data_IF_232727738739
#
_entry.id   IF_232727738739
#
_cell.length_a   1.000
_cell.length_b   1.000
_cell.length_c   1.000
_cell.angle_alpha   90.00
_cell.angle_beta   90.00
_cell.angle_gamma   90.00
#
_symmetry.space_group_name_H-M   'P 1'
#
loop_
_entity.id
_entity.type
_entity.pdbx_description
1 polymer ?
#
# COMPACT_ATOMS: atom_id res chain seq x y z
N UNK A 1 7.24 5.06 6.90
CA UNK A 1 8.51 5.90 7.52
C UNK A 1 9.10 6.00 5.92
N UNK A 2 9.22 7.32 5.51
CA UNK A 2 10.34 7.30 4.27
C UNK A 2 11.77 7.18 4.40
N UNK A 3 12.39 6.15 3.81
CA UNK A 3 13.65 6.26 4.14
C UNK A 3 14.43 7.30 3.31
N UNK A 4 15.76 7.44 3.85
CA UNK A 4 16.96 8.63 2.94
C UNK A 4 16.94 8.22 1.31
N UNK A 5 16.84 6.97 1.09
CA UNK A 5 16.85 6.67 -0.63
C UNK A 5 15.94 6.78 -1.33
N UNK A 6 14.40 6.92 -0.68
CA UNK A 6 13.17 7.23 -1.61
C UNK A 6 13.62 8.44 -1.36
N UNK A 7 13.92 9.62 -0.31
CA UNK A 7 13.71 10.73 -0.83
C UNK A 7 15.04 11.49 -1.78
N UNK A 8 16.31 10.85 -1.58
CA UNK A 8 17.25 10.69 -3.02
C UNK A 8 16.95 10.33 -4.50
N UNK A 9 16.24 9.09 -4.39
CA UNK A 9 15.57 8.72 -5.37
C UNK A 9 14.51 9.72 -6.45
N UNK A 10 13.53 10.59 -5.29
CA UNK A 10 12.62 11.35 -5.94
C UNK A 10 13.13 12.57 -6.46
N UNK A 11 14.42 13.14 -5.90
CA UNK A 11 15.32 14.55 -6.24
C UNK A 11 16.23 14.45 -7.42
N UNK A 12 16.84 12.73 -8.00
CA UNK A 12 17.33 12.58 -9.06
C UNK A 12 16.85 11.94 -10.06
N UNK A 13 15.52 11.69 -9.92
CA UNK A 13 14.83 11.28 -10.85
C UNK A 13 13.69 12.59 -11.42
N UNK A 14 13.58 13.72 -10.55
CA UNK A 14 12.70 14.94 -10.84
C UNK A 14 14.10 15.80 -11.67
N UNK A 15 15.07 15.99 -11.16
CA UNK A 15 16.61 16.36 -11.85
C UNK A 15 16.69 15.54 -13.32
N UNK A 16 16.22 14.33 -13.75
CA UNK A 16 16.10 13.88 -14.82
C UNK A 16 15.28 14.34 -15.66
N UNK A 17 14.06 14.48 -14.90
CA UNK A 17 12.91 14.62 -15.97
C UNK A 17 12.97 16.20 -15.94
N UNK A 18 13.50 17.11 -15.29
CA UNK A 18 13.55 18.26 -15.76
C UNK A 18 14.28 18.73 -17.02
N UNK A 19 15.45 17.78 -17.05
CA UNK A 19 16.20 18.20 -18.41
C UNK A 19 14.98 18.25 -19.94
N UNK A 20 14.03 17.51 -19.77
CA UNK A 20 13.00 17.25 -20.61
C UNK A 20 13.16 16.30 -21.87
N UNK A 21 14.66 16.15 -22.05
CA UNK A 21 15.14 15.24 -23.17
C UNK A 21 15.64 14.17 -23.15
N UNK A 22 15.88 13.46 -21.69
CA UNK A 22 16.20 12.26 -20.88
C UNK A 22 15.33 10.66 -21.48
N UNK A 23 15.68 9.53 -22.27
CA UNK A 23 14.97 8.81 -22.52
C UNK A 23 15.54 7.48 -21.85
N UNK A 24 16.59 7.34 -21.63
CA UNK A 24 17.76 6.21 -21.20
C UNK A 24 18.01 7.05 -19.53
N UNK A 25 17.93 6.42 -18.33
CA UNK A 25 18.98 6.41 -16.89
C UNK A 25 19.75 5.31 -16.96
N UNK A 26 21.37 5.54 -16.99
CA UNK A 26 22.01 4.33 -16.22
C UNK A 26 21.86 4.30 -14.85
N UNK A 27 21.93 3.62 -13.91
CA UNK A 27 22.13 3.39 -12.31
C UNK A 27 22.99 2.16 -12.35
N UNK A 28 24.11 3.27 -11.80
CA UNK A 28 25.69 2.23 -11.79
C UNK A 28 25.45 1.85 -10.28
N UNK A 29 26.24 0.88 -10.09
CA UNK A 29 25.82 0.49 -8.89
C UNK A 29 24.74 -0.39 -7.86
N UNK A 30 24.95 -1.18 -6.92
CA UNK A 30 24.04 -1.51 -6.20
C UNK A 30 23.58 -1.61 -4.97
N UNK A 31 22.56 -0.93 -4.82
CA UNK A 31 22.38 -0.55 -3.18
C UNK A 31 21.05 -0.17 -2.91
N UNK A 32 20.47 0.33 -1.60
CA UNK A 32 18.87 0.51 -1.39
C UNK A 32 19.15 1.54 -2.36
N UNK A 33 19.07 2.69 -2.43
CA UNK A 33 19.40 3.41 -3.85
C UNK A 33 18.68 3.27 -5.02
N UNK A 34 19.24 2.12 -5.47
CA UNK A 34 18.97 1.48 -6.85
C UNK A 34 17.17 0.74 -7.15
N UNK A 35 16.76 0.16 -6.18
CA UNK A 35 16.11 -0.10 -5.57
C UNK A 35 14.50 1.13 -5.28
N UNK A 36 15.12 2.12 -4.36
CA UNK A 36 14.53 3.19 -4.24
C UNK A 36 13.90 3.90 -5.66
N UNK A 37 15.37 4.02 -6.87
CA UNK A 37 15.20 4.83 -7.90
C UNK A 37 14.18 3.93 -9.07
N UNK A 38 14.31 2.64 -8.78
CA UNK A 38 13.34 1.87 -9.43
C UNK A 38 11.49 1.73 -8.65
N UNK A 39 11.45 1.95 -7.82
CA UNK A 39 10.31 2.21 -7.15
C UNK A 39 9.31 3.25 -7.44
N UNK A 40 10.37 4.29 -7.16
CA UNK A 40 9.88 5.44 -8.05
C UNK A 40 9.44 5.90 -9.35
N UNK A 41 10.35 5.40 -10.26
CA UNK A 41 10.05 5.50 -11.33
C UNK A 41 8.59 4.47 -11.61
N UNK A 42 8.59 3.43 -11.47
CA UNK A 42 7.39 2.54 -11.30
C UNK A 42 6.23 3.08 -10.74
N UNK A 43 6.13 4.19 -9.33
CA UNK A 43 5.15 4.94 -8.86
C UNK A 43 4.57 5.77 -9.85
N UNK A 44 5.81 6.87 -10.87
CA UNK A 44 5.93 7.96 -11.44
C UNK A 44 5.07 7.13 -12.74
N UNK A 45 5.30 5.77 -13.20
CA UNK A 45 4.48 5.20 -14.32
C UNK A 45 3.07 4.60 -13.99
N UNK A 46 2.59 4.52 -12.79
CA UNK A 46 1.02 4.68 -11.99
C UNK A 46 0.62 5.55 -12.15
N UNK A 47 1.42 6.98 -11.67
CA UNK A 47 0.89 8.33 -11.67
C UNK A 47 0.65 8.39 -13.05
N UNK A 48 1.04 8.37 -14.15
CA UNK A 48 1.17 8.75 -15.36
C UNK A 48 -0.34 7.90 -16.48
N UNK A 49 -0.17 6.21 -15.73
CA UNK A 49 -1.22 5.86 -16.18
C UNK A 49 -3.10 6.11 -15.78
N UNK A 50 -2.65 6.88 -14.32
CA UNK A 50 -3.95 7.39 -13.36
C UNK A 50 -4.20 8.62 -14.13
N UNK A 51 -3.37 9.66 -14.63
CA UNK A 51 -3.47 10.44 -15.14
C UNK A 51 -2.27 11.32 -15.84
N UNK A 52 -1.92 11.66 -17.26
CA UNK A 52 -0.71 11.87 -17.47
C UNK A 52 -0.97 13.75 -18.30
N UNK A 53 -1.00 15.05 -16.94
CA UNK A 53 -1.21 16.35 -17.21
C UNK A 53 -0.54 16.58 -18.95
N UNK A 54 -1.46 17.23 -19.95
CA UNK A 54 -1.29 17.69 -21.28
C UNK A 54 0.37 18.34 -21.25
N UNK A 55 1.42 17.76 -22.29
CA UNK A 55 2.62 18.28 -22.32
C UNK A 55 3.62 17.31 -21.23
N UNK A 56 3.47 16.56 -20.50
CA UNK A 56 4.18 15.97 -19.86
C UNK A 56 4.78 14.98 -21.03
N UNK A 57 6.61 15.12 -20.47
CA UNK A 57 7.33 14.83 -20.59
C UNK A 57 7.24 13.08 -20.11
N UNK A 58 7.99 12.29 -21.20
CA UNK A 58 7.49 10.92 -21.24
C UNK A 58 9.34 10.56 -20.27
N UNK A 59 8.42 9.43 -19.48
CA UNK A 59 9.51 8.64 -18.31
C UNK A 59 10.65 7.99 -19.12
N UNK A 60 11.76 8.47 -18.32
CA UNK A 60 12.44 7.55 -19.15
C UNK A 60 12.77 6.13 -18.75
N UNK A 61 13.62 5.18 -19.86
CA UNK A 61 14.04 3.84 -19.19
C UNK A 61 15.27 3.79 -18.48
N UNK A 62 15.32 2.88 -17.33
CA UNK A 62 16.20 2.49 -16.44
C UNK A 62 16.89 1.77 -17.17
N UNK A 63 18.70 1.54 -17.16
CA UNK A 63 18.84 0.10 -17.15
C UNK A 63 20.42 0.20 -16.03
N UNK A 64 19.87 -0.97 -15.46
CA UNK A 64 21.02 -1.17 -14.15
C UNK A 64 22.45 -1.28 -14.36
N UNK A 65 23.38 -0.88 -14.19
CA UNK A 65 24.72 -1.49 -14.32
C UNK A 65 25.74 -2.03 -13.34
N UNK A 66 25.63 -3.38 -12.59
CA UNK A 66 26.45 -3.79 -12.02
C UNK A 66 26.57 -5.33 -12.18
N UNK A 67 27.53 -6.19 -11.31
CA UNK A 67 27.44 -7.62 -12.11
C UNK A 67 26.44 -8.42 -11.57
N UNK A 68 25.55 -7.97 -10.47
CA UNK A 68 24.23 -8.15 -10.01
C UNK A 68 23.04 -7.46 -9.84
N UNK A 69 23.19 -6.76 -11.44
CA UNK A 69 22.48 -5.55 -11.16
C UNK A 69 21.27 -6.82 -11.47
N UNK A 70 21.15 -7.99 -12.31
CA UNK A 70 20.35 -8.64 -12.49
C UNK A 70 19.34 -9.39 -11.02
N UNK A 71 19.94 -9.09 -9.85
CA UNK A 71 19.34 -9.58 -8.43
C UNK A 71 18.59 -9.06 -8.21
N UNK A 72 19.09 -7.78 -8.26
CA UNK A 72 18.12 -6.10 -8.06
C UNK A 72 16.92 -6.09 -8.79
N UNK A 73 17.43 -6.40 -9.98
CA UNK A 73 16.06 -6.22 -11.15
C UNK A 73 14.68 -7.19 -10.67
N UNK A 74 15.14 -8.25 -10.18
CA UNK A 74 14.40 -9.77 -9.80
C UNK A 74 13.93 -8.99 -8.18
N UNK A 75 14.64 -8.22 -7.05
CA UNK A 75 14.22 -8.10 -6.39
C UNK A 75 12.86 -6.88 -6.27
N UNK A 76 13.34 -6.44 -7.24
CA UNK A 76 12.43 -5.04 -7.72
C UNK A 76 11.07 -5.47 -8.37
N UNK A 77 11.31 -6.47 -9.06
CA UNK A 77 9.94 -7.04 -9.48
C UNK A 77 8.63 -8.23 -8.53
N UNK A 78 9.99 -8.45 -7.50
CA UNK A 78 9.18 -9.16 -6.26
C UNK A 78 8.49 -8.28 -5.73
N UNK A 79 8.91 -6.69 -5.28
CA UNK A 79 8.46 -5.87 -4.68
C UNK A 79 7.22 -5.80 -5.42
N UNK A 80 7.32 -5.32 -6.66
CA UNK A 80 6.28 -4.89 -7.62
C UNK A 80 5.04 -5.14 -7.84
N UNK A 81 5.14 -6.97 -7.41
CA UNK A 81 4.28 -8.05 -7.37
C UNK A 81 3.53 -8.03 -6.19
N UNK A 82 4.37 -7.94 -4.79
CA UNK A 82 3.55 -8.04 -3.33
C UNK A 82 3.10 -6.99 -3.12
N UNK A 83 3.71 -5.81 -4.17
CA UNK A 83 2.83 -4.53 -4.14
C UNK A 83 1.42 -4.19 -5.45
N UNK A 84 1.41 -5.37 -5.84
CA UNK A 84 0.46 -5.67 -6.68
C UNK A 84 0.15 -4.79 -7.98
N UNK A 85 1.61 -4.25 -8.51
CA UNK A 85 1.03 -3.40 -9.42
C UNK A 85 0.45 -3.96 -10.43
N UNK A 86 -0.53 -2.90 -11.47
CA UNK A 86 -1.38 -3.60 -12.80
C UNK A 86 -0.60 -3.39 -13.57
N UNK A 87 0.04 -2.01 -13.86
CA UNK A 87 0.73 -0.74 -14.95
C UNK A 87 2.32 -2.10 -15.27
N UNK A 88 2.30 -1.92 -16.87
CA UNK A 88 3.32 -2.48 -17.06
C UNK A 88 4.15 -2.07 -16.17
N UNK A 89 4.37 -1.04 -16.50
CA UNK A 89 5.45 0.14 -15.33
C UNK A 89 6.74 0.31 -16.62
N UNK A 90 7.59 1.31 -16.11
CA UNK A 90 8.66 1.98 -16.69
C UNK A 90 9.69 0.82 -17.25
N UNK A 91 10.47 0.65 -18.57
CA UNK A 91 11.24 -0.42 -19.01
C UNK A 91 12.57 -0.11 -18.03
N UNK A 92 12.60 -1.23 -17.53
CA UNK A 92 13.95 -1.48 -16.10
C UNK A 92 14.69 -2.95 -16.90
N UNK A 93 15.59 -2.09 -17.51
CA UNK A 93 16.58 -3.53 -17.68
C UNK A 93 17.73 -3.73 -16.74
N UNK A 94 18.78 -5.13 -16.96
CA UNK A 94 19.87 -5.31 -16.13
C UNK A 94 20.78 -5.66 -17.46
N UNK A 95 22.21 -5.05 -16.29
CA UNK A 95 23.53 -5.67 -17.39
C UNK A 95 24.73 -5.80 -16.67
N UNK A 96 24.63 -7.49 -15.81
CA UNK A 96 25.56 -8.01 -15.51
C UNK A 96 27.14 -7.49 -15.83
N UNK A 97 27.21 -6.48 -15.80
CA UNK A 97 29.14 -6.12 -15.94
C UNK A 97 29.22 -4.92 -15.05
N UNK A 98 30.38 -4.81 -14.57
CA UNK A 98 30.68 -3.82 -13.64
C UNK A 98 30.67 -2.43 -14.11
N UNK A 99 30.60 -1.13 -13.64
CA UNK A 99 29.98 0.03 -14.61
C UNK A 99 31.40 0.84 -14.75
N UNK A 100 32.82 0.29 -15.07
CA UNK A 100 33.59 0.44 -15.72
C UNK A 100 33.45 1.61 -17.07
N UNK A 101 34.97 2.45 -17.07
CA UNK A 101 34.56 3.27 -18.28
C UNK A 101 34.60 2.41 -19.70
N UNK A 102 34.87 1.56 -20.34
CA UNK A 102 34.67 0.67 -21.37
C UNK A 102 33.72 0.53 -21.58
N UNK A 103 33.11 -0.54 -20.19
CA UNK A 103 31.80 -1.04 -20.22
C UNK A 103 30.42 0.19 -20.54
N UNK A 104 30.93 1.57 -19.71
CA UNK A 104 29.96 2.86 -19.91
C UNK A 104 30.08 3.31 -21.39
N UNK A 105 31.11 3.31 -21.98
CA UNK A 105 31.54 3.63 -23.34
C UNK A 105 30.64 2.76 -24.41
N UNK A 106 30.57 1.82 -24.14
CA UNK A 106 30.05 1.31 -24.78
C UNK A 106 28.54 1.17 -24.72
N UNK A 107 27.79 0.55 -23.85
CA UNK A 107 26.37 1.25 -23.50
C UNK A 107 25.86 2.64 -23.63
N UNK A 108 26.46 3.63 -23.49
CA UNK A 108 26.19 4.91 -24.22
C UNK A 108 26.27 5.17 -25.52
N UNK A 109 27.30 4.52 -25.79
CA UNK A 109 27.80 4.73 -27.33
C UNK A 109 26.81 3.98 -28.35
N UNK A 110 25.78 2.29 -27.91
CA UNK A 110 24.62 1.82 -28.34
C UNK A 110 23.63 2.57 -27.93
N UNK A 111 23.50 4.21 -27.64
CA UNK A 111 22.30 4.51 -27.66
C UNK A 111 22.48 5.91 -27.54
N UNK A 112 21.55 7.07 -27.82
CA UNK A 112 22.17 8.62 -27.62
C UNK A 112 22.72 9.47 -26.99
N UNK A 113 24.07 9.62 -26.29
CA UNK A 113 24.26 10.14 -25.29
C UNK A 113 23.64 11.76 -24.79
N UNK A 114 23.31 12.33 -26.01
CA UNK A 114 22.74 13.29 -25.71
C UNK A 114 21.09 13.49 -25.17
N UNK A 115 20.77 12.37 -25.17
CA UNK A 115 19.46 11.46 -24.34
C UNK A 115 19.80 10.78 -23.63
N UNK A 116 21.03 10.76 -22.71
CA UNK A 116 21.20 9.58 -21.70
C UNK A 116 21.56 10.44 -20.48
N UNK A 117 21.49 9.72 -18.99
CA UNK A 117 21.92 10.48 -17.86
C UNK A 117 22.50 8.73 -17.26
N UNK A 118 23.62 9.32 -16.42
CA UNK A 118 24.06 8.05 -15.26
C UNK A 118 24.35 8.59 -14.06
N UNK A 119 23.38 7.70 -12.95
CA UNK A 119 23.29 7.72 -11.69
C UNK A 119 24.54 6.92 -11.14
N UNK A 120 25.52 7.11 -10.91
CA UNK A 120 26.26 6.31 -9.95
C UNK A 120 25.59 6.27 -8.22
N UNK A 121 25.23 5.37 -7.91
CA UNK A 121 24.51 4.80 -6.41
C UNK A 121 25.68 4.73 -5.57
N UNK A 122 27.16 4.02 -5.78
CA UNK A 122 27.89 3.75 -5.04
C UNK A 122 29.25 4.67 -4.87
N UNK A 123 29.48 5.30 -3.32
CA UNK A 123 30.00 6.21 -3.17
C UNK A 123 31.95 6.11 -3.42
N UNK A 124 32.02 5.13 -4.79
CA UNK A 124 33.65 4.61 -4.86
C UNK A 124 33.50 5.68 -6.75
N UNK A 125 32.40 5.59 -6.84
CA UNK A 125 32.05 6.15 -8.15
C UNK A 125 33.03 7.46 -9.01
N UNK A 126 33.20 7.88 -8.04
CA UNK A 126 34.02 9.62 -8.23
C UNK A 126 34.71 9.40 -9.85
N UNK A 127 35.65 8.40 -9.67
CA UNK A 127 36.93 8.76 -10.76
C UNK A 127 35.90 8.22 -12.15
N UNK A 128 35.12 7.18 -12.03
CA UNK A 128 34.43 6.85 -13.14
C UNK A 128 33.80 8.45 -13.84
N UNK A 129 33.11 9.23 -13.09
CA UNK A 129 31.90 9.47 -12.80
C UNK A 129 32.62 10.90 -13.74
N UNK A 130 33.57 11.55 -13.04
CA UNK A 130 34.62 12.72 -13.77
C UNK A 130 35.09 12.29 -15.00
N UNK A 131 35.60 11.07 -15.64
CA UNK A 131 35.94 10.73 -16.84
C UNK A 131 34.49 10.43 -17.81
N UNK A 132 33.64 10.25 -17.58
CA UNK A 132 32.57 10.27 -17.97
C UNK A 132 31.90 11.71 -18.30
N UNK A 133 31.79 12.56 -17.33
CA UNK A 133 31.55 14.08 -17.59
C UNK A 133 32.97 14.31 -18.53
N UNK A 134 33.94 14.29 -18.42
CA UNK A 134 35.21 14.77 -19.27
C UNK A 134 34.07 14.54 -20.66
N UNK A 135 34.30 13.50 -20.89
CA UNK A 135 34.04 13.08 -22.59
C UNK A 135 32.78 13.31 -23.10
N UNK A 136 31.44 13.43 -21.84
CA UNK A 136 30.03 13.81 -22.86
C UNK A 136 29.58 14.89 -21.54
N UNK A 137 30.27 16.53 -21.72
CA UNK A 137 30.04 17.41 -20.76
C UNK A 137 28.39 18.13 -20.89
N UNK A 138 27.18 17.91 -21.98
CA UNK A 138 26.21 18.03 -21.52
C UNK A 138 25.17 16.83 -21.07
N UNK A 139 25.80 15.49 -20.91
CA UNK A 139 24.82 14.23 -20.47
C UNK A 139 24.81 14.75 -18.79
N UNK A 140 23.49 14.68 -18.04
CA UNK A 140 23.72 14.32 -16.65
C UNK A 140 24.27 13.15 -16.33
N UNK A 141 25.37 13.71 -15.58
CA UNK A 141 25.76 12.32 -14.30
C UNK A 141 25.78 13.00 -13.27
N UNK A 142 25.17 11.74 -12.22
CA UNK A 142 25.07 12.01 -10.82
C UNK A 142 25.78 11.16 -9.85
N UNK A 143 26.79 11.68 -9.00
CA UNK A 143 27.12 10.66 -8.71
C UNK A 143 27.57 11.37 -6.75
N UNK A 144 27.51 9.83 -6.29
CA UNK A 144 27.53 10.12 -4.13
C UNK A 144 28.61 11.03 -4.37
N UNK A 145 28.81 11.38 -2.98
CA UNK A 145 30.18 11.57 -2.47
C UNK A 145 29.90 12.18 -1.03
N UNK A 146 30.72 11.31 -0.11
CA UNK A 146 29.90 11.37 0.64
C UNK A 146 30.51 12.60 2.16
N UNK A 147 31.42 13.95 1.00
CA UNK A 147 32.20 14.98 1.69
C UNK A 147 30.97 15.87 1.51
N UNK A 148 29.75 16.11 0.59
CA UNK A 148 29.18 16.92 0.63
C UNK A 148 27.67 17.46 1.49
N UNK A 149 28.04 18.84 2.06
CA UNK A 149 26.77 19.16 2.66
C UNK A 149 25.54 19.19 2.27
N UNK A 150 24.42 19.42 2.83
CA UNK A 150 23.16 19.99 2.34
C UNK A 150 23.22 21.41 1.36
N UNK A 151 23.96 21.73 1.60
CA UNK A 151 24.44 23.60 0.93
C UNK A 151 25.21 23.41 -0.25
N UNK A 152 25.48 22.16 -0.80
CA UNK A 152 26.62 22.11 -1.79
C UNK A 152 26.15 21.04 -3.16
N UNK A 153 24.60 20.87 -2.85
CA UNK A 153 24.47 19.88 -4.31
C UNK A 153 24.04 20.63 -5.68
N UNK A 154 24.92 21.51 -5.61
CA UNK A 154 25.44 22.39 -6.93
C UNK A 154 26.39 22.36 -7.58
N UNK A 155 28.07 21.90 -6.82
CA UNK A 155 28.98 21.78 -7.17
C UNK A 155 29.22 20.99 -8.15
N UNK A 156 29.29 22.09 -9.28
CA UNK A 156 29.72 21.15 -10.97
C UNK A 156 31.48 21.21 -10.91
N UNK A 157 32.01 19.94 -10.98
CA UNK A 157 33.04 19.58 -10.48
C UNK A 157 33.93 19.55 -11.95
N UNK A 158 33.27 18.93 -13.07
CA UNK A 158 33.76 18.75 -14.69
C UNK A 158 32.38 18.42 -15.23
N UNK A 159 32.56 19.50 -16.22
CA UNK A 159 30.71 18.93 -17.66
C UNK A 159 29.50 19.16 -16.22
N UNK A 160 28.41 18.71 -17.00
CA UNK A 160 27.33 18.05 -15.66
C UNK A 160 27.03 17.35 -14.89
N UNK A 161 28.44 16.59 -14.51
CA UNK A 161 28.44 16.15 -13.25
C UNK A 161 27.78 16.71 -12.13
N UNK A 162 26.94 16.40 -11.32
CA UNK A 162 26.14 16.69 -9.98
C UNK A 162 26.28 15.56 -8.97
N UNK A 163 27.55 16.07 -7.87
CA UNK A 163 27.45 15.59 -6.66
C UNK A 163 26.07 15.34 -5.67
N UNK A 164 25.73 14.41 -4.88
CA UNK A 164 24.83 14.33 -4.13
C UNK A 164 25.09 13.38 -2.64
N UNK A 165 24.40 14.04 -2.02
CA UNK A 165 24.52 12.50 -0.61
C UNK A 165 23.06 12.27 -0.29
N UNK A 166 23.40 11.07 0.59
CA UNK A 166 21.75 10.39 0.93
C UNK A 166 21.43 11.08 2.56
N UNK A 167 20.32 11.88 1.64
CA UNK A 167 19.72 12.99 2.78
C UNK A 167 18.52 12.17 3.56
N UNK A 168 18.27 12.19 5.34
CA UNK A 168 17.10 11.75 5.55
C UNK A 168 16.34 13.60 5.61
N UNK A 169 15.31 13.29 4.45
CA UNK A 169 14.54 14.78 4.92
C UNK A 169 13.63 14.21 5.93
N UNK A 170 13.41 15.39 7.21
CA UNK A 170 13.11 15.01 8.36
C UNK A 170 11.78 14.82 8.48
N UNK A 171 10.83 13.31 8.55
CA UNK A 171 9.48 12.47 8.49
C UNK A 171 8.51 13.58 8.42
N UNK A 172 8.15 14.54 7.65
CA UNK A 172 6.87 15.11 7.70
C UNK A 172 6.56 16.02 6.16
N UNK A 173 8.01 15.95 5.50
CA UNK A 173 7.68 16.29 4.32
C UNK A 173 7.46 15.68 2.99
N UNK A 174 7.80 14.19 3.03
CA UNK A 174 7.84 13.62 1.77
C UNK A 174 6.67 12.48 2.19
N UNK A 175 6.04 12.09 3.19
CA UNK A 175 5.05 11.73 2.99
C UNK A 175 3.25 12.23 3.06
N UNK A 176 3.76 13.61 3.66
CA UNK A 176 3.11 14.59 3.37
C UNK A 176 3.27 14.78 1.69
N UNK A 177 4.75 15.32 0.43
CA UNK A 177 4.66 14.62 -0.59
C UNK A 177 3.77 13.56 -1.50
N UNK A 178 3.67 12.57 -0.60
CA UNK A 178 2.96 11.36 -1.44
C UNK A 178 1.39 11.73 -1.36
N UNK A 179 1.00 12.00 -0.51
CA UNK A 179 -0.94 12.07 0.09
C UNK A 179 -1.01 13.23 -0.92
N UNK A 180 0.62 14.79 -0.66
CA UNK A 180 -0.33 15.32 -1.65
C UNK A 180 -0.41 15.56 -2.92
N UNK A 181 0.92 14.67 -3.86
CA UNK A 181 0.53 14.20 -4.97
C UNK A 181 -0.25 13.39 -5.33
N UNK A 182 -1.11 12.57 -4.30
CA UNK A 182 -1.78 11.92 -4.90
C UNK A 182 -3.39 13.00 -5.06
N UNK A 183 -3.65 14.10 -3.91
CA UNK A 183 -4.53 14.48 -3.55
C UNK A 183 -5.15 15.82 -4.88
N UNK A 184 -3.06 15.81 -5.24
CA UNK A 184 -3.49 16.82 -6.79
C UNK A 184 -3.95 16.14 -7.62
N UNK A 185 -3.46 14.73 -8.09
CA UNK A 185 -3.66 13.89 -9.34
C UNK A 185 -5.13 13.57 -9.36
N UNK A 186 -5.93 13.55 -8.02
CA UNK A 186 -7.09 13.35 -7.87
C UNK A 186 -7.99 14.01 -8.38
N UNK A 187 -7.60 15.47 -8.21
CA UNK A 187 -8.18 16.53 -8.57
C UNK A 187 -8.13 16.86 -10.53
N UNK A 188 -6.96 17.39 -10.44
CA UNK A 188 -6.46 17.11 -11.41
C UNK A 188 -7.34 15.88 -13.07
N UNK A 189 -7.45 14.76 -12.46
CA UNK A 189 -8.25 13.64 -13.27
C UNK A 189 -9.84 14.23 -13.26
N UNK A 190 -10.13 14.79 -12.19
CA UNK A 190 -11.85 15.29 -12.09
C UNK A 190 -11.98 16.49 -12.74
N UNK A 191 -10.79 17.50 -12.72
CA UNK A 191 -11.35 18.63 -13.68
C UNK A 191 -10.98 18.29 -14.96
N UNK A 192 -10.02 16.90 -15.85
CA UNK A 192 -9.79 16.87 -16.94
C UNK A 192 -11.24 16.31 -17.36
N UNK A 193 -12.43 15.25 -16.42
CA UNK A 193 -13.72 14.84 -16.60
C UNK A 193 -14.98 16.04 -16.88
N UNK A 194 -14.45 16.86 -16.64
CA UNK A 194 -15.31 18.51 -16.28
C UNK A 194 -15.62 18.87 -18.51
N UNK A 195 -16.55 18.73 -18.56
CA UNK A 195 -17.21 19.05 -19.97
C UNK A 195 -16.45 20.70 -20.84
N UNK A 196 -15.61 20.58 -21.29
CA UNK A 196 -14.97 21.81 -21.26
C UNK A 196 -16.22 23.18 -21.96
N UNK A 197 -17.42 22.77 -22.28
CA UNK A 197 -18.44 23.75 -22.76
C UNK A 197 -19.21 24.63 -21.18
N UNK A 198 -18.86 23.47 -20.28
CA UNK A 198 -19.85 23.97 -18.90
C UNK A 198 -18.82 25.28 -17.51
N UNK A 199 -19.11 25.66 -17.85
CA UNK A 199 -18.87 26.85 -16.74
C UNK A 199 -18.08 26.36 -15.40
N UNK A 200 -16.72 26.59 -15.70
CA UNK A 200 -15.82 25.76 -14.01
C UNK A 200 -15.99 26.45 -12.83
N UNK A 201 -16.67 25.75 -11.97
CA UNK A 201 -16.75 26.65 -10.59
C UNK A 201 -15.30 27.10 -9.85
N UNK A 202 -15.05 27.81 -8.91
CA UNK A 202 -13.66 27.88 -8.27
C UNK A 202 -13.19 26.91 -7.41
N UNK A 203 -14.07 25.72 -7.67
CA UNK A 203 -13.43 24.46 -7.18
C UNK A 203 -13.20 23.70 -8.51
N UNK A 204 -13.36 23.92 -9.45
CA UNK A 204 -13.00 23.12 -10.67
C UNK A 204 -12.44 23.53 -11.67
N UNK A 205 -10.65 24.57 -11.30
CA UNK A 205 -9.42 24.65 -11.96
C UNK A 205 -8.39 23.96 -11.46
N UNK A 206 -7.68 24.00 -12.63
CA UNK A 206 -6.29 23.22 -12.44
C UNK A 206 -5.73 23.40 -11.21
N UNK A 207 -4.49 22.90 -10.68
CA UNK A 207 -4.33 22.47 -9.15
C UNK A 207 -3.27 23.71 -9.01
N UNK A 208 -2.87 24.27 -10.18
CA UNK A 208 -1.83 25.34 -9.88
C UNK A 208 -2.91 26.71 -9.76
N UNK A 209 -4.00 26.80 -9.81
CA UNK A 209 -4.75 27.91 -10.51
C UNK A 209 -5.64 28.08 -8.76
N UNK A 210 -5.98 26.64 -8.56
CA UNK A 210 -6.87 26.47 -7.01
C UNK A 210 -6.34 27.25 -6.08
N UNK A 211 -7.59 27.59 -5.64
CA UNK A 211 -7.01 28.05 -4.13
C UNK A 211 -6.93 27.39 -3.32
N UNK A 212 -5.92 28.10 -2.22
CA UNK A 212 -5.69 27.06 -0.49
C UNK A 212 -6.48 26.63 0.07
N UNK A 213 -7.68 26.95 -0.03
CA UNK A 213 -8.87 26.43 0.91
C UNK A 213 -9.28 24.86 0.18
N UNK A 214 -9.35 25.32 -1.38
CA UNK A 214 -9.87 23.99 -2.13
C UNK A 214 -9.41 22.88 -1.83
N UNK A 215 -7.54 23.03 -2.23
CA UNK A 215 -6.33 22.40 -2.04
C UNK A 215 -6.39 21.78 -0.29
N UNK A 216 -6.62 22.54 0.50
CA UNK A 216 -6.75 21.79 1.95
C UNK A 216 -7.84 21.05 1.77
N UNK A 217 -8.99 21.05 1.27
CA UNK A 217 -9.83 20.53 1.35
C UNK A 217 -9.51 18.81 0.66
N UNK A 218 -8.78 19.30 -0.72
CA UNK A 218 -8.73 17.59 -1.41
C UNK A 218 -7.34 16.95 -0.30
N UNK A 219 -6.52 17.54 0.18
CA UNK A 219 -5.58 16.81 1.13
C UNK A 219 -6.16 16.35 2.49
N UNK A 220 -7.41 16.89 2.54
CA UNK A 220 -8.24 16.35 4.22
C UNK A 220 -8.84 15.52 3.89
N UNK A 221 -9.30 15.05 2.45
CA UNK A 221 -10.29 14.22 2.22
C UNK A 221 -9.28 12.86 1.81
N UNK A 222 -7.72 12.94 1.33
CA UNK A 222 -7.00 11.77 1.07
C UNK A 222 -6.62 11.11 2.71
N UNK A 223 -6.29 12.21 3.12
CA UNK A 223 -5.87 12.19 4.67
C UNK A 223 -6.97 11.28 5.74
N UNK A 224 -8.43 12.18 5.47
CA UNK A 224 -9.04 11.20 6.22
C UNK A 224 -9.44 9.76 6.07
N UNK A 225 -9.38 9.91 4.58
CA UNK A 225 -9.91 8.08 4.04
C UNK A 225 -8.58 7.28 4.66
N UNK A 226 -7.14 8.20 4.99
CA UNK A 226 -6.20 6.69 5.46
C UNK A 226 -6.83 6.19 6.79
N UNK A 227 -7.13 7.39 7.61
CA UNK A 227 -7.86 7.18 8.84
C UNK A 227 -8.78 6.11 9.19
N UNK A 228 -10.37 6.53 8.56
CA UNK A 228 -11.55 6.07 7.98
C UNK A 228 -11.28 4.85 8.00
N UNK A 229 -10.61 4.49 7.17
CA UNK A 229 -9.97 2.77 6.58
C UNK A 229 -9.64 1.91 7.58
N UNK A 230 -8.50 2.97 8.18
CA UNK A 230 -7.91 1.90 9.09
C UNK A 230 -9.10 1.72 10.51
N UNK A 231 -9.47 3.18 11.52
CA UNK A 231 -10.28 3.16 12.19
C UNK A 231 -11.77 2.56 12.30
N UNK A 232 -12.39 2.91 11.44
CA UNK A 232 -13.71 2.16 11.01
C UNK A 232 -13.97 1.39 10.06
N UNK A 233 -13.05 1.04 9.42
CA UNK A 233 -13.43 -0.13 8.80
C UNK A 233 -12.32 -1.60 9.01
N UNK A 234 -11.65 -1.12 9.82
CA UNK A 234 -10.51 -2.47 10.38
C UNK A 234 -9.55 -2.85 9.26
N UNK A 235 -9.33 -1.81 8.30
CA UNK A 235 -8.41 -2.43 7.55
C UNK A 235 -6.56 -2.12 7.62
N UNK A 236 -5.65 -2.49 7.09
CA UNK A 236 -4.38 -1.72 6.87
C UNK A 236 -3.59 -1.91 6.10
N UNK A 237 -3.10 -0.75 5.77
CA UNK A 237 -2.75 0.17 4.10
C UNK A 237 -1.18 -1.01 3.97
N UNK A 238 -0.58 -1.42 4.84
CA UNK A 238 0.65 -2.54 4.85
C UNK A 238 -0.42 -4.02 4.28
N UNK A 239 -0.21 -4.08 2.78
CA UNK A 239 -0.20 -5.42 2.06
C UNK A 239 0.43 -6.10 1.70
N UNK A 240 1.84 -6.10 1.99
CA UNK A 240 2.60 -6.86 1.64
C UNK A 240 2.54 -8.65 1.93
N UNK A 241 2.73 -9.56 0.74
CA UNK A 241 2.05 -10.77 1.26
C UNK A 241 0.87 -11.21 0.60
N UNK A 242 0.29 -9.86 0.34
CA UNK A 242 -1.21 -10.62 -0.45
C UNK A 242 -1.23 -9.51 -1.80
N UNK A 243 -0.97 -10.57 -2.75
CA UNK A 243 -1.10 -10.06 -4.13
C UNK A 243 -2.52 -9.47 -4.36
N UNK A 244 -2.65 -8.65 -4.62
CA UNK A 244 -4.29 -8.20 -4.91
C UNK A 244 -5.46 -9.07 -5.64
N UNK A 245 -6.47 -8.77 -5.42
CA UNK A 245 -7.48 -9.01 -6.81
C UNK A 245 -7.25 -8.06 -7.57
N UNK A 246 -7.24 -8.52 -9.08
CA UNK A 246 -7.39 -7.02 -10.07
C UNK A 246 -9.06 -7.12 -9.89
N UNK A 247 -9.12 -6.05 -10.29
CA UNK A 247 -10.75 -5.28 -10.39
C UNK A 247 -10.36 -4.21 -11.43
N UNK A 248 -11.08 -4.49 -12.47
CA UNK A 248 -10.93 -3.80 -13.69
C UNK A 248 -11.82 -2.23 -13.54
N UNK A 249 -11.31 -1.34 -14.18
CA UNK A 249 -11.84 0.14 -14.12
C UNK A 249 -13.13 0.14 -14.99
N UNK A 250 -13.42 -0.58 -16.33
CA UNK A 250 -14.85 -0.97 -16.73
C UNK A 250 -15.80 -1.26 -16.10
N UNK A 251 -15.47 -2.45 -15.23
CA UNK A 251 -16.20 -3.05 -14.46
C UNK A 251 -16.87 -2.63 -13.48
N UNK A 252 -15.71 -2.00 -12.29
CA UNK A 252 -16.15 -0.66 -11.57
C UNK A 252 -16.85 0.47 -12.43
N UNK A 253 -16.89 1.03 -13.30
CA UNK A 253 -17.74 2.04 -13.93
C UNK A 253 -19.15 1.24 -14.07
N UNK A 254 -19.66 0.14 -14.42
CA UNK A 254 -20.80 -0.13 -14.17
C UNK A 254 -21.32 -0.52 -12.45
N UNK A 255 -20.67 -0.51 -11.39
CA UNK A 255 -20.93 -1.01 -10.10
C UNK A 255 -21.63 0.64 -9.72
N UNK A 256 -22.34 -0.30 -8.32
CA UNK A 256 -23.39 0.70 -7.73
C UNK A 256 -22.04 1.83 -6.59
N UNK A 257 -22.05 2.49 -6.23
CA UNK A 257 -20.84 3.04 -5.18
C UNK A 257 -20.72 1.62 -3.75
N UNK A 258 -21.43 1.03 -3.28
CA UNK A 258 -21.60 0.32 -2.24
C UNK A 258 -21.09 -1.24 -3.25
N UNK A 259 -21.29 -1.53 -4.12
CA UNK A 259 -20.84 -2.64 -4.72
C UNK A 259 -19.31 -2.54 -5.08
N UNK A 260 -19.17 -1.45 -5.60
CA UNK A 260 -17.71 -1.07 -6.10
C UNK A 260 -16.55 -0.78 -4.22
N UNK A 261 -17.22 -0.51 -3.34
CA UNK A 261 -16.62 -0.91 -1.72
C UNK A 261 -16.93 -2.01 -1.34
N UNK A 262 -17.61 -2.95 -1.88
CA UNK A 262 -17.64 -4.49 -1.22
C UNK A 262 -16.73 -5.02 -2.48
N UNK A 263 -16.54 -4.71 -3.60
CA UNK A 263 -15.04 -5.78 -4.52
C UNK A 263 -13.61 -4.90 -3.96
N UNK A 264 -13.53 -4.25 -3.40
CA UNK A 264 -12.57 -3.28 -2.53
C UNK A 264 -12.18 -3.93 -0.63
N UNK A 265 -13.38 -4.93 -0.33
CA UNK A 265 -13.41 -5.28 0.80
C UNK A 265 -14.14 -4.83 2.16
N UNK A 266 -14.68 -3.38 1.69
CA UNK A 266 -15.54 -3.17 2.41
C UNK A 266 -17.13 -3.61 2.79
N UNK A 267 -17.29 -3.63 4.24
CA UNK A 267 -19.00 -4.16 4.19
C UNK A 267 -20.06 -2.91 4.16
N UNK A 268 -21.36 -3.45 3.97
CA UNK A 268 -21.60 -2.04 4.08
C UNK A 268 -22.19 -1.19 5.10
N UNK A 269 -21.74 -1.66 6.21
CA UNK A 269 -22.30 -0.82 7.25
C UNK A 269 -20.73 0.27 7.21
N UNK A 270 -19.72 -0.60 7.56
CA UNK A 270 -18.56 0.30 7.51
C UNK A 270 -18.23 1.03 6.42
N UNK A 271 -18.80 0.90 5.34
CA UNK A 271 -18.79 1.81 4.12
C UNK A 271 -20.24 3.14 4.51
N UNK A 272 -21.14 3.42 5.03
CA UNK A 272 -21.89 3.61 5.63
C UNK A 272 -21.15 4.86 6.99
N UNK A 273 -20.63 4.26 7.33
CA UNK A 273 -19.61 5.09 8.67
C UNK A 273 -19.01 5.94 8.05
N UNK A 274 -17.59 5.03 7.44
CA UNK A 274 -17.08 5.69 6.74
C UNK A 274 -17.43 7.13 6.17
N UNK A 275 -18.87 7.38 5.32
CA UNK A 275 -19.54 8.29 4.58
C UNK A 275 -19.46 8.89 5.42
N UNK A 276 -20.17 8.71 6.67
CA UNK A 276 -20.79 9.69 7.52
C UNK A 276 -19.71 10.95 8.08
N UNK A 277 -18.21 10.00 8.76
CA UNK A 277 -16.98 10.52 9.58
C UNK A 277 -16.32 11.96 7.98
N UNK A 278 -16.50 11.60 6.65
CA UNK A 278 -15.89 12.00 5.68
C UNK A 278 -17.01 13.73 5.43
N UNK A 279 -18.64 13.05 5.71
CA UNK A 279 -18.93 14.19 5.59
C UNK A 279 -19.06 14.98 6.65
N UNK A 280 -19.22 14.66 7.95
CA UNK A 280 -18.58 15.72 9.11
C UNK A 280 -17.80 15.90 8.86
N UNK A 281 -16.24 15.74 8.76
CA UNK A 281 -14.81 16.42 8.61
C UNK A 281 -15.05 17.38 7.48
N UNK A 282 -15.42 17.18 6.42
CA UNK A 282 -15.62 17.88 5.34
C UNK A 282 -16.64 19.31 5.90
N UNK A 283 -17.44 19.05 6.21
CA UNK A 283 -18.24 20.09 7.44
C UNK A 283 -17.93 20.83 8.12
N UNK A 284 -17.60 20.39 8.82
CA UNK A 284 -16.03 20.77 10.16
C UNK A 284 -14.87 21.54 9.38
N UNK A 285 -14.50 21.53 8.40
CA UNK A 285 -13.92 21.81 7.27
C UNK A 285 -14.10 23.34 6.57
N UNK A 286 -15.25 23.03 6.32
CA UNK A 286 -15.93 24.59 6.04
C UNK A 286 -16.96 25.08 7.02
N UNK A 287 -17.31 24.79 7.77
CA UNK A 287 -17.22 26.04 8.80
C UNK A 287 -16.53 26.83 9.40
N UNK A 288 -15.50 25.56 9.83
CA UNK A 288 -13.88 27.04 10.57
C UNK A 288 -13.36 27.68 9.39
N UNK A 289 -13.75 27.75 7.95
CA UNK A 289 -13.78 28.55 7.05
C UNK A 289 -14.53 29.51 6.40
N UNK A 290 -15.64 29.42 7.51
CA UNK A 290 -16.16 30.22 7.78
C UNK A 290 -17.40 30.00 6.65
N UNK A 291 -17.76 29.27 5.80
CA UNK A 291 -19.06 28.73 4.91
C UNK A 291 -19.95 28.51 6.02
N UNK A 292 -21.35 28.47 5.47
CA UNK A 292 -22.60 28.22 5.87
C UNK A 292 -23.20 27.62 5.66
N UNK A 293 -24.35 26.88 5.85
CA UNK A 293 -25.99 26.37 5.12
C UNK A 293 -26.28 27.15 4.34
N UNK A 294 -27.07 27.12 3.41
CA UNK A 294 -28.04 28.16 2.70
C UNK A 294 -28.33 27.72 1.48
N UNK A 295 -29.71 27.87 0.82
CA UNK A 295 -30.18 27.21 -0.69
C UNK A 295 -30.58 28.84 -1.01
N UNK A 296 -30.32 29.11 -2.78
CA UNK A 296 -29.29 28.39 -3.04
C UNK A 296 -27.90 28.56 -2.47
N UNK A 297 -26.81 27.20 -3.12
CA UNK A 297 -25.53 27.47 -3.38
C UNK A 297 -24.73 28.70 -3.65
N UNK A 298 -23.80 29.53 -2.68
CA UNK A 298 -23.36 30.98 -3.32
C UNK A 298 -22.12 30.54 -2.92
N UNK A 299 -21.22 30.24 -3.87
CA UNK A 299 -19.18 29.83 -3.61
C UNK A 299 -18.90 31.86 -2.97
N UNK A 300 -19.27 32.63 -3.57
CA UNK A 300 -18.73 33.94 -3.33
C UNK A 300 -18.70 34.27 -2.34
N UNK A 301 -20.52 34.05 -1.11
CA UNK A 301 -20.81 34.23 -0.38
C UNK A 301 -20.42 33.50 0.79
N UNK A 302 -19.85 32.42 0.63
CA UNK A 302 -19.68 31.05 1.21
C UNK A 302 -20.80 30.43 2.01
N UNK A 303 -21.51 30.33 0.93
CA UNK A 303 -22.99 29.52 1.37
C UNK A 303 -22.72 28.15 0.27
N UNK A 304 -23.32 27.45 1.00
CA UNK A 304 -23.41 25.60 0.50
C UNK A 304 -24.61 24.82 1.53
N UNK A 305 -25.27 24.49 0.46
CA UNK A 305 -26.37 23.61 0.74
C UNK A 305 -26.47 22.33 1.37
N UNK A 306 -25.04 21.56 0.87
CA UNK A 306 -24.99 20.30 1.87
C UNK A 306 -24.27 20.39 2.51
N UNK A 307 -24.38 21.76 3.71
CA UNK A 307 -23.74 21.61 4.87
C UNK A 307 -24.53 21.70 5.87
N UNK A 308 -25.30 19.93 6.18
CA UNK A 308 -26.40 19.90 6.55
C UNK A 308 -25.94 18.61 7.67
N UNK A 309 -26.56 18.31 8.86
CA UNK A 309 -26.39 17.14 9.50
C UNK A 309 -26.69 15.73 8.97
N UNK A 310 -25.37 14.81 9.26
CA UNK A 310 -25.72 13.58 8.55
C UNK A 310 -27.45 12.92 9.00
N UNK A 311 -28.40 12.91 9.56
CA UNK A 311 -29.06 12.51 9.84
C UNK A 311 -30.45 13.02 8.41
N UNK A 312 -29.99 14.28 7.98
CA UNK A 312 -30.51 14.80 6.89
C UNK A 312 -29.87 14.20 5.40
N UNK A 313 -28.87 13.65 5.29
CA UNK A 313 -28.25 12.89 4.40
C UNK A 313 -28.35 11.48 4.54
N UNK A 314 -28.53 11.01 5.55
CA UNK A 314 -29.22 9.33 5.49
C UNK A 314 -30.24 9.32 5.54
N UNK A 315 -31.83 10.06 5.99
CA UNK A 315 -32.84 10.07 5.90
C UNK A 315 -32.98 10.63 3.66
N UNK A 316 -32.27 10.88 3.02
CA UNK A 316 -32.31 11.04 1.54
C UNK A 316 -31.65 10.27 0.78
N UNK A 317 -31.78 9.48 0.13
CA UNK A 317 -31.30 8.31 -0.57
C UNK A 317 -30.46 9.21 -1.47
N UNK A 318 -30.54 10.37 -2.76
CA UNK A 318 -29.64 10.93 -3.37
C UNK A 318 -28.12 11.59 -2.51
N UNK A 319 -28.78 11.75 -1.42
CA UNK A 319 -27.55 12.80 -0.81
C UNK A 319 -27.10 11.57 -0.13
N UNK A 320 -27.20 10.57 0.37
CA UNK A 320 -26.64 9.72 1.27
C UNK A 320 -25.97 8.91 -0.31
N UNK A 321 -26.50 8.26 -1.29
CA UNK A 321 -25.47 7.45 -2.58
C UNK A 321 -24.23 8.78 -2.97
N UNK A 322 -24.73 9.88 -3.03
CA UNK A 322 -23.78 10.82 -3.37
C UNK A 322 -22.28 11.07 -2.32
N UNK A 323 -23.21 10.59 -0.98
CA UNK A 323 -21.89 10.59 -0.16
C UNK A 323 -21.36 9.47 -0.13
N UNK A 324 -21.55 7.96 -0.31
CA UNK A 324 -20.84 6.99 -0.78
C UNK A 324 -20.59 6.81 -1.42
N UNK A 325 -20.67 7.50 -3.41
CA UNK A 325 -20.55 7.52 -3.92
C UNK A 325 -18.60 8.35 -4.11
N UNK A 326 -18.67 9.20 -3.31
CA UNK A 326 -18.03 10.17 -2.92
C UNK A 326 -16.30 9.53 -2.32
N UNK A 327 -16.87 9.02 -1.35
CA UNK A 327 -15.93 8.19 -0.80
C UNK A 327 -15.81 6.62 -1.50
N UNK A 328 -16.39 6.30 -2.29
CA UNK A 328 -16.39 4.82 -3.20
C UNK A 328 -14.76 5.64 -4.52
N UNK A 329 -15.56 7.20 -5.22
CA UNK A 329 -14.37 7.00 -5.98
C UNK A 329 -13.01 7.58 -5.22
N UNK A 330 -12.34 8.34 -4.23
CA UNK A 330 -11.65 8.36 -3.48
C UNK A 330 -10.88 7.41 -3.10
N UNK A 331 -11.39 6.03 -2.59
CA UNK A 331 -10.66 5.00 -2.33
C UNK A 331 -10.15 4.52 -3.44
N UNK A 332 -10.54 4.29 -4.59
CA UNK A 332 -10.90 3.58 -5.79
C UNK A 332 -9.71 4.57 -6.60
N UNK A 333 -9.80 5.84 -6.40
CA UNK A 333 -8.38 6.69 -6.90
C UNK A 333 -7.24 6.48 -6.76
N UNK A 334 -7.50 6.35 -4.97
CA UNK A 334 -6.22 6.00 -4.02
C UNK A 334 -5.46 4.45 -4.82
N UNK A 335 -6.46 3.38 -5.01
CA UNK A 335 -5.93 2.22 -5.51
C UNK A 335 -5.65 2.30 -6.88
N UNK A 336 -6.16 3.00 -7.67
CA UNK A 336 -5.35 3.31 -8.86
C UNK A 336 -3.93 3.77 -8.87
N UNK A 337 -3.72 4.51 -7.59
CA UNK A 337 -2.21 5.09 -7.49
C UNK A 337 -1.46 4.31 -6.77
N UNK A 338 -1.83 2.57 -6.75
CA UNK A 338 -1.04 1.69 -5.50
C UNK A 338 -1.16 1.91 -4.11
N UNK A 339 -2.06 2.55 -3.86
CA UNK A 339 -2.54 2.88 -2.36
C UNK A 339 -3.68 1.86 -1.91
N UNK A 340 -3.67 0.58 -1.41
CA UNK A 340 -4.42 -0.41 -1.25
C UNK A 340 -4.70 -0.92 -0.09
N UNK A 341 -5.95 -0.73 0.90
CA UNK A 341 -5.58 -1.57 2.04
C UNK A 341 -6.40 -3.03 2.20
N UNK A 342 -6.53 -4.28 2.83
CA UNK A 342 -7.09 -4.99 3.28
C UNK A 342 -7.37 -5.08 4.31
N UNK A 343 -8.66 -5.98 4.80
CA UNK A 343 -8.82 -6.53 6.48
C UNK A 343 -8.18 -6.39 6.94
N UNK A 344 -8.00 -5.80 8.48
CA UNK A 344 -6.71 -6.51 9.28
C UNK A 344 -6.95 -8.05 9.59
N UNK A 345 -8.15 -8.45 9.85
CA UNK A 345 -8.33 -9.85 10.00
C UNK A 345 -8.60 -10.69 9.45
N UNK A 346 -7.48 -11.41 8.65
CA UNK A 346 -8.08 -12.35 7.82
C UNK A 346 -9.04 -13.71 7.97
N UNK A 347 -9.59 -14.17 7.11
CA UNK A 347 -10.18 -16.12 7.46
C UNK A 347 -8.87 -17.10 7.09
N UNK A 348 -8.70 -17.86 8.13
CA UNK A 348 -8.19 -18.99 7.89
C UNK A 348 -8.91 -20.26 8.48
N UNK A 349 -8.71 -21.28 7.68
CA UNK A 349 -9.08 -22.21 8.69
C UNK A 349 -7.81 -23.35 9.02
N UNK A 350 -7.99 -24.02 9.95
CA UNK A 350 -7.57 -24.77 10.75
C UNK A 350 -6.70 -26.21 9.91
N UNK A 351 -5.44 -26.35 9.80
CA UNK A 351 -5.01 -27.70 9.08
C UNK A 351 -3.97 -28.15 10.24
N UNK A 352 -3.68 -29.69 9.62
CA UNK A 352 -2.66 -30.52 10.27
C UNK A 352 -3.86 -31.32 11.13
N UNK A 353 -2.88 -32.14 11.41
CA UNK A 353 -3.89 -33.63 12.27
C UNK A 353 -2.96 -33.40 14.13
N UNK A 354 -3.62 -33.72 15.00
CA UNK A 354 -3.41 -33.60 16.24
C UNK A 354 -3.20 -35.71 17.08
N UNK A 355 -3.04 -35.90 18.03
CA UNK A 355 -3.19 -37.18 18.64
C UNK A 355 -4.05 -36.52 20.12
N UNK A 356 -5.14 -37.38 19.84
CA UNK A 356 -6.48 -36.49 20.87
C UNK A 356 -6.72 -37.88 21.73
N UNK A 357 -6.97 -37.69 22.85
CA UNK A 357 -7.57 -38.79 23.82
C UNK A 357 -8.91 -38.50 24.96
N UNK A 358 -10.08 -38.56 25.02
CA UNK A 358 -11.09 -37.95 26.08
C UNK A 358 -10.92 -38.86 27.79
N UNK A 359 -10.66 -38.20 28.12
CA UNK A 359 -10.20 -38.55 29.96
C UNK A 359 -11.37 -38.70 30.75
N UNK A 360 -11.72 -39.33 31.30
CA UNK A 360 -12.50 -39.66 32.11
C UNK A 360 -12.42 -39.05 33.55
N UNK A 361 -11.71 -38.43 34.11
CA UNK A 361 -10.88 -37.70 35.41
C UNK A 361 -10.79 -36.11 35.03
N UNK A 362 -10.68 -35.51 35.79
CA UNK A 362 -10.45 -34.36 35.73
C UNK A 362 -8.84 -34.62 36.23
N UNK A 363 -8.04 -33.54 35.17
CA UNK A 363 -6.67 -33.30 35.47
C UNK A 363 -6.54 -32.04 35.34
N UNK A 364 -5.00 -31.73 35.41
CA UNK A 364 -3.96 -30.37 35.67
C UNK A 364 -3.47 -30.42 34.30
N UNK A 365 -2.91 -29.45 33.94
CA UNK A 365 -1.72 -28.82 32.86
C UNK A 365 -1.04 -27.89 33.04
N UNK A 366 0.25 -27.90 32.50
CA UNK A 366 0.90 -26.28 32.78
C UNK A 366 0.76 -25.51 31.31
N UNK A 367 -0.19 -24.11 31.04
CA UNK A 367 0.38 -23.49 30.03
C UNK A 367 1.77 -23.04 29.53
N UNK A 368 1.92 -23.18 28.07
CA UNK A 368 3.20 -22.55 27.83
C UNK A 368 3.65 -20.84 28.56
N UNK A 369 2.97 -20.04 29.34
CA UNK A 369 3.24 -19.09 29.87
C UNK A 369 3.47 -19.59 31.41
N UNK A 370 2.74 -20.66 32.03
CA UNK A 370 3.66 -21.30 33.11
C UNK A 370 2.30 -21.51 34.34
N UNK A 371 1.09 -21.36 33.57
CA UNK A 371 -0.59 -20.90 34.75
C UNK A 371 -0.84 -22.67 34.62
N UNK A 372 -1.32 -22.88 35.54
CA UNK A 372 -1.59 -24.35 35.93
C UNK A 372 -3.39 -24.47 35.59
N UNK A 373 -3.41 -24.54 34.37
CA UNK A 373 -4.63 -25.48 33.53
C UNK A 373 -5.47 -26.11 34.32
N UNK A 374 -7.10 -26.04 34.14
CA UNK A 374 -7.55 -27.14 34.79
C UNK A 374 -8.77 -27.60 33.55
N UNK A 375 -8.94 -29.04 33.62
CA UNK A 375 -9.94 -29.91 32.59
C UNK A 375 -10.77 -30.57 33.61
N UNK A 376 -11.90 -30.78 33.10
CA UNK A 376 -12.71 -31.45 33.57
C UNK A 376 -13.00 -33.19 33.16
N UNK A 377 -14.12 -33.79 33.66
CA UNK A 377 -14.01 -34.61 33.37
C UNK A 377 -15.04 -35.11 32.00
N UNK A 378 -14.74 -35.70 30.68
CA UNK A 378 -15.20 -35.69 29.69
C UNK A 378 -14.08 -34.90 28.22
N UNK A 379 -13.40 -33.39 29.07
CA UNK A 379 -12.63 -33.05 28.53
C UNK A 379 -11.41 -33.68 27.64
N UNK A 380 -11.16 -33.29 26.51
CA UNK A 380 -9.82 -34.25 25.53
C UNK A 380 -8.64 -33.30 25.99
N UNK A 381 -7.61 -34.54 26.19
CA UNK A 381 -6.24 -34.07 26.11
C UNK A 381 -5.57 -34.47 24.64
N UNK A 382 -4.73 -33.10 24.11
CA UNK A 382 -4.57 -32.60 22.67
C UNK A 382 -3.26 -32.82 22.74
N UNK A 383 -2.06 -33.58 22.06
CA UNK A 383 -0.76 -33.80 22.00
C UNK A 383 -0.22 -33.56 20.78
N UNK A 384 0.65 -32.85 20.88
CA UNK A 384 1.02 -32.18 19.65
C UNK A 384 2.76 -31.62 19.92
N UNK A 385 3.52 -31.98 19.05
CA UNK A 385 5.00 -31.83 19.47
C UNK A 385 5.56 -31.75 21.04
N UNK A 386 5.27 -32.57 21.20
CA UNK A 386 5.86 -32.51 22.97
C UNK A 386 4.83 -31.61 23.66
N UNK A 387 3.81 -30.89 23.47
CA UNK A 387 2.58 -30.26 24.26
C UNK A 387 1.67 -30.79 24.24
N UNK A 388 0.89 -30.62 25.68
CA UNK A 388 -0.11 -31.24 26.02
C UNK A 388 -1.01 -30.11 26.57
N UNK A 389 -2.60 -30.07 26.19
CA UNK A 389 -3.46 -29.13 26.38
C UNK A 389 -4.79 -29.84 26.49
N UNK A 390 -5.95 -29.17 27.32
CA UNK A 390 -7.09 -29.34 27.24
C UNK A 390 -7.94 -28.34 26.11
N UNK A 391 -9.25 -29.73 25.58
CA UNK A 391 -10.03 -29.19 25.00
C UNK A 391 -11.73 -29.55 25.73
N UNK A 392 -12.73 -28.35 25.43
CA UNK A 392 -13.79 -28.91 25.96
C UNK A 392 -14.28 -29.73 25.16
N UNK A 393 -15.40 -31.05 25.73
CA UNK A 393 -15.88 -31.63 24.95
C UNK A 393 -16.58 -30.94 23.43
N UNK A 394 -17.27 -30.29 24.21
CA UNK A 394 -18.21 -29.50 22.64
C UNK A 394 -17.39 -28.82 21.56
N UNK A 395 -16.28 -28.00 22.51
CA UNK A 395 -15.71 -27.02 21.35
C UNK A 395 -14.54 -28.46 20.47
N UNK A 396 -14.45 -29.76 21.11
CA UNK A 396 -13.74 -30.50 20.53
C UNK A 396 -14.68 -31.25 19.34
N UNK A 397 -15.65 -31.33 19.47
CA UNK A 397 -16.30 -31.49 18.65
C UNK A 397 -16.94 -30.95 17.43
N UNK A 398 -16.57 -29.21 17.63
CA UNK A 398 -17.04 -28.44 16.80
C UNK A 398 -15.74 -28.48 15.89
N UNK A 399 -15.01 -28.73 16.16
CA UNK A 399 -13.22 -28.42 15.72
C UNK A 399 -12.14 -28.98 15.28
N UNK A 400 -12.65 -30.42 15.80
CA UNK A 400 -12.29 -31.33 14.80
C UNK A 400 -12.72 -32.68 14.37
N UNK A 401 -12.39 -33.58 13.93
CA UNK A 401 -12.52 -34.82 12.98
C UNK A 401 -11.80 -35.89 12.79
N UNK A 402 -12.42 -37.27 13.46
CA UNK A 402 -11.88 -38.27 13.42
C UNK A 402 -10.93 -38.55 11.77
N UNK A 403 -9.60 -38.93 11.96
CA UNK A 403 -8.79 -39.40 10.95
C UNK A 403 -7.94 -40.60 11.10
N UNK A 404 -8.46 -41.24 12.12
CA UNK A 404 -8.09 -42.55 12.22
C UNK A 404 -7.35 -43.12 13.52
N UNK A 405 -7.04 -43.89 14.32
CA UNK A 405 -5.69 -44.46 15.32
C UNK A 405 -5.76 -43.67 15.97
N UNK A 406 -6.78 -42.84 16.86
CA UNK A 406 -6.39 -41.97 17.79
C UNK A 406 -5.94 -40.37 17.79
N UNK A 407 -5.85 -40.49 16.00
CA UNK A 407 -5.35 -39.14 15.24
C UNK A 407 -7.20 -37.98 15.25
N UNK A 408 -6.85 -37.20 15.09
CA UNK A 408 -7.76 -36.27 14.82
C UNK A 408 -7.18 -35.06 13.14
N UNK A 409 -8.30 -34.85 12.94
CA UNK A 409 -8.08 -33.64 11.71
C UNK A 409 -8.43 -32.28 12.43
N UNK A 410 -8.06 -30.97 12.42
CA UNK A 410 -8.71 -30.02 13.10
C UNK A 410 -9.54 -29.54 11.54
N UNK A 411 -10.42 -28.95 12.13
CA UNK A 411 -11.75 -28.81 11.20
C UNK A 411 -12.13 -27.03 11.59
N UNK A 412 -13.20 -26.29 10.78
CA UNK A 412 -13.57 -24.79 11.23
C UNK A 412 -12.32 -23.75 10.91
N UNK A 413 -13.17 -22.27 10.90
CA UNK A 413 -12.40 -21.33 10.49
C UNK A 413 -11.96 -20.39 11.75
N UNK A 414 -11.05 -19.47 11.91
CA UNK A 414 -10.32 -18.21 12.39
C UNK A 414 -10.21 -17.34 11.39
N UNK A 415 -10.22 -16.18 12.41
CA UNK A 415 -9.94 -15.09 11.70
C UNK A 415 -8.25 -14.47 12.23
N UNK A 416 -7.15 -14.32 11.69
CA UNK A 416 -5.78 -13.97 12.26
C UNK A 416 -5.59 -12.72 11.51
N UNK A 417 -4.45 -12.07 12.19
CA UNK A 417 -3.52 -11.06 11.92
C UNK A 417 -2.38 -11.20 12.78
N UNK A 418 -1.72 -10.13 12.61
CA UNK A 418 0.20 -10.38 13.21
C UNK A 418 -0.45 -9.47 14.18
N UNK A 419 0.85 -9.89 15.32
CA UNK A 419 0.91 -9.63 16.16
C UNK A 419 1.33 -7.85 16.47
N UNK A 420 1.11 -7.04 17.14
CA UNK A 420 1.62 -5.44 17.49
C UNK A 420 2.65 -6.25 18.05
N UNK A 421 4.00 -5.28 17.91
CA UNK A 421 4.95 -5.47 18.82
C UNK A 421 4.52 -5.16 20.69
N UNK A 422 4.79 -6.07 20.84
CA UNK A 422 4.42 -6.05 22.42
C UNK A 422 3.41 -6.11 22.89
N UNK A 423 2.44 -6.47 22.29
CA UNK A 423 0.86 -6.36 22.19
C UNK A 423 0.38 -7.74 23.70
N UNK A 424 -0.56 -7.21 24.56
CA UNK A 424 -1.13 -7.77 25.61
C UNK A 424 -2.81 -8.48 24.73
N UNK A 425 -2.59 -9.64 24.77
CA UNK A 425 -4.15 -9.89 24.46
C UNK A 425 -4.53 -11.10 25.79
N UNK A 426 -6.01 -10.31 26.31
CA UNK A 426 -6.91 -11.38 27.03
C UNK A 426 -6.94 -12.47 26.44
N UNK A 427 -6.61 -13.29 26.95
CA UNK A 427 -6.86 -14.93 26.42
C UNK A 427 -7.77 -15.23 27.47
N UNK A 428 -8.70 -16.51 27.49
CA UNK A 428 -9.24 -17.34 27.96
C UNK A 428 -8.75 -17.71 29.40
N UNK A 429 -7.12 -17.70 29.19
CA UNK A 429 -6.27 -18.29 30.73
C UNK A 429 -5.82 -16.84 31.25
N UNK A 430 -5.75 -15.68 30.58
CA UNK A 430 -5.67 -14.60 31.34
C UNK A 430 -4.39 -13.61 30.19
N UNK A 431 -3.81 -12.84 30.20
CA UNK A 431 -3.59 -11.59 30.06
C UNK A 431 -1.74 -12.02 29.31
N UNK A 432 -2.19 -12.12 28.22
CA UNK A 432 -0.63 -12.96 27.18
C UNK A 432 -0.06 -11.66 26.78
N UNK A 433 1.72 -11.67 26.61
CA UNK A 433 2.08 -11.12 25.63
C UNK A 433 2.40 -11.67 24.60
N UNK A 434 2.28 -11.17 23.41
CA UNK A 434 2.50 -11.64 22.27
C UNK A 434 3.96 -10.98 21.95
N UNK A 435 5.09 -11.81 21.39
CA UNK A 435 6.09 -11.88 20.76
C UNK A 435 6.24 -10.93 19.59
N UNK A 436 7.31 -10.92 19.03
CA UNK A 436 7.66 -10.35 17.66
C UNK A 436 7.66 -11.44 16.17
N UNK A 437 6.87 -11.51 15.42
CA UNK A 437 6.68 -12.33 14.36
C UNK A 437 5.39 -12.93 14.74
N UNK A 438 4.42 -13.05 16.08
CA UNK A 438 3.24 -14.01 16.44
C UNK A 438 2.19 -13.55 15.65
N UNK A 439 1.11 -14.27 15.72
CA UNK A 439 -0.32 -14.10 15.09
C UNK A 439 -1.11 -14.57 16.03
N UNK A 440 -1.92 -13.07 16.13
CA UNK A 440 -3.17 -12.90 16.78
C UNK A 440 -4.30 -13.90 16.08
N UNK A 441 -5.13 -15.03 16.67
CA UNK A 441 -5.77 -15.52 16.48
C UNK A 441 -7.97 -15.70 16.72
N UNK A 442 -8.28 -15.24 16.45
CA UNK A 442 -9.71 -14.97 17.15
C UNK A 442 -10.85 -16.00 16.62
N UNK A 443 -11.15 -16.88 17.84
CA UNK A 443 -12.60 -18.43 17.23
C UNK A 443 -13.28 -17.46 16.98
N UNK A 444 -14.29 -18.42 16.72
CA UNK A 444 -15.90 -17.50 16.82
C UNK A 444 -16.85 -17.03 17.32
N UNK A 445 -16.43 -17.57 19.13
CA UNK A 445 -16.92 -16.86 20.24
C UNK A 445 -16.32 -15.23 20.66
N UNK A 446 -15.32 -14.98 19.55
CA UNK A 446 -14.81 -13.59 19.55
C UNK A 446 -13.34 -13.78 20.98
N UNK A 447 -12.94 -15.39 21.37
CA UNK A 447 -12.03 -15.47 21.71
C UNK A 447 -10.58 -15.10 21.64
N UNK A 448 -9.94 -14.46 22.12
CA UNK A 448 -8.56 -14.87 21.15
C UNK A 448 -7.17 -15.17 21.46
N UNK A 449 -5.74 -15.64 20.92
CA UNK A 449 -5.07 -15.85 22.00
C UNK A 449 -3.73 -15.94 20.66
N UNK A 450 -2.54 -15.75 21.13
CA UNK A 450 -1.32 -15.35 19.84
C UNK A 450 -0.72 -16.58 19.93
N UNK A 451 -0.45 -16.91 18.92
CA UNK A 451 0.22 -18.27 17.97
C UNK A 451 1.73 -18.01 17.57
N UNK A 452 2.51 -18.06 18.05
CA UNK A 452 3.92 -18.18 17.58
C UNK A 452 4.07 -18.17 15.56
N UNK A 453 4.71 -17.45 15.07
CA UNK A 453 4.71 -17.23 13.64
C UNK A 453 4.91 -18.68 13.27
N UNK A 454 5.47 -19.71 13.18
CA UNK A 454 5.77 -21.01 12.26
C UNK A 454 5.04 -21.80 12.97
N UNK A 455 4.65 -21.80 14.31
CA UNK A 455 3.15 -22.48 14.73
C UNK A 455 2.30 -22.33 13.55
N UNK A 456 1.70 -20.82 13.61
CA UNK A 456 0.75 -20.57 12.91
C UNK A 456 0.44 -20.33 11.13
N UNK A 457 2.52 -20.53 10.84
CA UNK A 457 2.06 -21.08 9.50
C UNK A 457 2.24 -23.10 9.11
N UNK A 458 2.32 -23.58 10.39
CA UNK A 458 1.91 -24.97 10.25
C UNK A 458 0.20 -25.43 10.71
N UNK A 459 -0.46 -24.48 11.31
CA UNK A 459 -1.96 -25.01 11.79
C UNK A 459 -2.75 -24.23 11.13
N UNK A 460 -2.31 -23.38 10.33
CA UNK A 460 -3.24 -22.40 9.60
C UNK A 460 -3.08 -22.17 8.19
N UNK A 461 -4.13 -22.30 7.66
CA UNK A 461 -3.98 -21.79 5.83
C UNK A 461 -4.88 -20.95 5.37
N UNK A 462 -4.60 -20.26 4.55
CA UNK A 462 -5.64 -18.75 4.17
C UNK A 462 -6.89 -19.60 3.37
N UNK A 463 -8.01 -19.17 3.85
CA UNK A 463 -8.98 -19.50 3.90
C UNK A 463 -9.57 -18.95 2.12
N UNK A 464 -9.02 -19.72 1.36
CA UNK A 464 -9.58 -19.22 -0.06
C UNK A 464 -11.35 -19.97 -0.49
N UNK A 465 -12.34 -19.56 -0.82
CA UNK A 465 -13.81 -19.44 -0.78
C UNK A 465 -13.48 -20.25 -1.94
N UNK A 466 -14.58 -21.22 -2.45
CA UNK A 466 -14.54 -22.03 -3.55
C UNK A 466 -14.93 -20.82 -4.81
N UNK A 467 -14.30 -21.03 -5.58
CA UNK A 467 -14.65 -19.48 -7.06
C UNK A 467 -15.84 -20.51 -7.36
N UNK A 468 -16.99 -19.59 -7.11
CA UNK A 468 -18.49 -20.01 -7.26
C UNK A 468 -18.31 -20.62 -8.80
N UNK A 469 -18.52 -21.79 -9.30
CA UNK A 469 -18.71 -22.25 -10.36
C UNK A 469 -19.65 -21.05 -10.91
N UNK A 470 -19.20 -20.13 -12.24
CA UNK A 470 -20.07 -19.57 -12.98
C UNK A 470 -20.65 -20.60 -13.88
N UNK A 471 -22.05 -20.72 -13.26
CA UNK A 471 -22.89 -21.78 -13.95
C UNK A 471 -22.67 -21.76 -15.27
N UNK A 472 -22.66 -22.59 -16.30
CA UNK A 472 -22.08 -22.49 -17.63
C UNK A 472 -23.22 -21.90 -18.56
N UNK A 473 -23.38 -20.90 -19.19
CA UNK A 473 -24.40 -20.10 -20.09
C UNK A 473 -25.32 -20.87 -20.49
N UNK A 474 -26.62 -21.63 -20.24
CA UNK A 474 -27.34 -22.32 -20.54
C UNK A 474 -28.08 -21.94 -22.19
N UNK A 475 -27.61 -22.13 -23.00
CA UNK A 475 -27.50 -21.91 -24.64
C UNK A 475 -28.79 -22.92 -24.72
N UNK A 476 -29.90 -22.01 -25.68
CA UNK A 476 -30.85 -22.88 -26.42
C UNK A 476 -32.54 -23.24 -25.77
N UNK A 477 -33.32 -22.41 -26.15
CA UNK A 477 -34.66 -22.75 -26.37
C UNK A 477 -35.50 -21.79 -26.92
#
# INVERSE_FOLDING_TARGET
MVGKYEVTAGRLLDGVLAAGRIKRVFVCGTSQLTLALCADLTQRALERDFYTPPGAVALPALTLVERDAEEYLRDHEFHRQQAGFVSEGPTIDAVAEAPTIPAMLKLIGDVDPATSAVIFVDAHAGTTAARLAARFPDMPIYASDLNTSITDDSIQVVGRLQSYSLVLDTQEGQVQDAWERAARLIHERYVATIDPSWTRGPASVPWAELNEFYRGSNRRQVRNALWMVEQIAGHTWNTWGSPPTQLSGSEMAELTPLEQLGLMGFDQDSSVRMAQAEHEDWCRYYRRNGWKYGTPRDDSRKIHNKLVDWSVVEADPELLNAAVRSLAGTLWSLRQLGFRSRPLWQSFTRVGTVAAEQRSAPWTWTSDSGHTMRADAGDWAISEDGKLWSVRDDIFRDTYEPAGDGQWQRKGRVQARPAYPGETINTLEGPTNAGEGDWIVRGASGEQWPVPGDEFARRYAAYRPPEEAHAPDGGEG
#
